data_IF_605026742847
#
_entry.id   IF_605026742847
#
_cell.length_a   1.000
_cell.length_b   1.000
_cell.length_c   1.000
_cell.angle_alpha   90.00
_cell.angle_beta   90.00
_cell.angle_gamma   90.00
#
_symmetry.space_group_name_H-M   'P 1'
#
loop_
_entity.id
_entity.type
_entity.pdbx_description
1 polymer ?
#
# COMPACT_ATOMS: atom_id res chain seq x y z
N UNK A 1 -10.25 6.83 20.61
CA UNK A 1 -8.96 6.90 20.81
C UNK A 1 -8.17 6.49 19.40
N UNK A 2 -7.65 7.57 18.88
CA UNK A 2 -7.25 6.87 17.58
C UNK A 2 -6.05 6.17 17.39
N UNK A 3 -6.12 5.27 16.71
CA UNK A 3 -5.27 4.17 16.47
C UNK A 3 -4.92 4.37 15.15
N UNK A 4 -3.49 3.97 15.17
CA UNK A 4 -2.23 3.72 14.01
C UNK A 4 -2.80 2.95 13.12
N UNK A 5 -2.68 3.45 12.12
CA UNK A 5 -3.36 2.91 10.81
C UNK A 5 -2.27 1.93 9.80
N UNK A 6 -2.68 0.15 10.38
CA UNK A 6 -1.63 -0.27 9.74
C UNK A 6 -1.31 -0.04 8.18
N UNK A 7 0.14 -0.32 7.51
CA UNK A 7 0.31 -0.09 6.15
C UNK A 7 -0.78 -1.12 5.37
N UNK A 8 -1.26 -2.23 5.71
CA UNK A 8 -2.14 -2.45 4.66
C UNK A 8 -3.42 -1.87 4.90
N UNK A 9 -3.80 -1.59 5.70
CA UNK A 9 -5.09 -0.65 5.87
C UNK A 9 -4.71 0.68 5.00
N UNK A 10 -3.81 1.63 5.42
CA UNK A 10 -3.52 2.40 4.40
C UNK A 10 -3.65 2.02 2.88
N UNK A 11 -2.56 1.21 2.34
CA UNK A 11 -2.86 0.70 1.27
C UNK A 11 -4.09 0.58 0.59
N UNK A 12 -4.88 0.49 1.05
CA UNK A 12 -6.26 -0.82 0.99
C UNK A 12 -7.21 0.65 0.77
N UNK A 13 -7.09 1.69 1.95
CA UNK A 13 -7.70 2.87 1.71
C UNK A 13 -7.15 3.63 0.76
N UNK A 14 -6.09 4.14 0.09
CA UNK A 14 -5.72 4.72 -0.66
C UNK A 14 -6.16 4.64 -2.06
N UNK A 15 -5.47 3.41 -2.27
CA UNK A 15 -6.77 2.32 -3.56
C UNK A 15 -8.08 2.82 -4.11
N UNK A 16 -8.44 2.53 -2.93
CA UNK A 16 -10.21 2.83 -2.85
C UNK A 16 -10.71 4.31 -2.87
N UNK A 17 -9.80 5.00 -2.08
CA UNK A 17 -10.17 6.42 -2.65
C UNK A 17 -9.71 6.70 -3.65
N UNK A 18 -8.58 6.20 -4.41
CA UNK A 18 -8.90 6.31 -5.72
C UNK A 18 -9.48 5.53 -7.29
N UNK A 19 -10.10 4.82 -6.42
CA UNK A 19 -10.99 4.44 -6.86
C UNK A 19 -10.86 3.19 -8.02
N UNK A 20 -9.22 2.52 -7.63
CA UNK A 20 -8.33 1.82 -8.42
C UNK A 20 -8.72 0.26 -7.72
N UNK A 21 -8.80 -0.69 -9.16
CA UNK A 21 -9.17 -1.61 -8.67
C UNK A 21 -7.43 -2.47 -8.21
N UNK A 22 -7.24 -4.00 -7.09
CA UNK A 22 -5.96 -4.43 -6.99
C UNK A 22 -5.35 -4.31 -8.54
N UNK A 23 -5.93 -5.25 -9.52
CA UNK A 23 -5.06 -5.37 -10.75
C UNK A 23 -4.45 -3.94 -11.64
N UNK A 24 -5.22 -2.95 -11.12
CA UNK A 24 -4.81 -1.78 -11.51
C UNK A 24 -3.40 -1.14 -10.74
N UNK A 25 -3.64 -1.55 -9.55
CA UNK A 25 -2.46 -1.34 -8.71
C UNK A 25 -1.31 -1.72 -9.17
N UNK A 26 -1.72 -3.07 -9.33
CA UNK A 26 -0.64 -4.45 -9.70
C UNK A 26 0.05 -3.71 -10.87
N UNK A 27 -0.44 -3.43 -11.94
CA UNK A 27 0.07 -3.19 -13.64
C UNK A 27 0.90 -1.76 -12.72
N UNK A 28 0.50 -0.82 -12.45
CA UNK A 28 0.84 0.37 -12.31
C UNK A 28 2.70 0.04 -11.53
N UNK A 29 2.61 -0.92 -10.42
CA UNK A 29 3.86 -0.87 -9.49
C UNK A 29 4.84 -2.30 -10.41
N UNK A 30 3.91 -2.78 -11.14
CA UNK A 30 4.68 -3.90 -11.73
C UNK A 30 4.74 -5.39 -11.42
N UNK A 31 3.43 -5.83 -10.00
CA UNK A 31 3.53 -6.89 -9.89
C UNK A 31 2.31 -7.83 -10.26
N UNK A 32 2.04 -8.86 -9.39
CA UNK A 32 0.58 -9.09 -9.94
C UNK A 32 -0.25 -8.94 -8.64
N UNK A 33 -1.83 -9.15 -9.54
CA UNK A 33 -2.31 -8.85 -8.16
C UNK A 33 -2.42 -9.70 -7.33
N UNK A 34 -2.35 -10.82 -7.26
CA UNK A 34 -2.30 -11.59 -5.64
C UNK A 34 -1.49 -10.83 -4.86
N UNK A 35 -0.20 -10.40 -5.38
CA UNK A 35 0.51 -9.54 -4.50
C UNK A 35 0.62 -8.24 -4.03
N UNK A 36 -0.41 -7.72 -4.71
CA UNK A 36 -1.21 -6.69 -4.24
C UNK A 36 -1.81 -6.55 -3.20
N UNK A 37 -2.66 -7.84 -3.35
CA UNK A 37 -3.80 -8.52 -2.65
C UNK A 37 -3.31 -8.67 -1.22
N UNK A 38 -2.36 -9.29 -1.24
CA UNK A 38 -1.60 -9.60 0.04
C UNK A 38 -0.80 -8.72 1.28
N UNK A 39 -0.63 -7.88 0.54
CA UNK A 39 -0.06 -6.53 0.74
C UNK A 39 -0.55 -6.14 1.40
N UNK A 40 -2.50 -6.03 1.02
CA UNK A 40 -3.38 -4.77 1.55
C UNK A 40 -4.36 -6.26 2.96
N UNK A 41 -4.03 -7.14 2.89
CA UNK A 41 -4.28 -8.01 3.74
C UNK A 41 -3.45 -8.34 5.31
N UNK A 42 -2.26 -7.74 4.63
CA UNK A 42 -1.07 -7.95 5.72
C UNK A 42 -0.65 -9.46 5.90
N UNK A 43 -0.54 -10.05 4.61
CA UNK A 43 -0.45 -11.05 4.51
C UNK A 43 1.60 -10.98 4.78
N UNK A 44 1.68 -10.14 3.48
CA UNK A 44 3.10 -9.76 3.50
C UNK A 44 3.39 -8.88 2.99
N UNK A 45 4.46 -7.89 2.95
CA UNK A 45 4.62 -6.52 3.31
C UNK A 45 5.45 -6.22 1.96
N UNK A 46 5.36 -4.83 1.64
CA UNK A 46 6.18 -5.09 0.04
C UNK A 46 7.39 -4.55 0.57
N UNK A 47 8.24 -4.66 -0.27
CA UNK A 47 9.96 -4.08 -0.27
C UNK A 47 9.74 -2.74 -0.30
N UNK A 48 10.89 -2.38 0.33
CA UNK A 48 11.16 -0.84 0.39
C UNK A 48 10.84 -0.18 -1.02
N UNK A 49 11.34 -0.61 -2.42
CA UNK A 49 11.19 -0.72 -3.86
C UNK A 49 10.12 -0.43 -4.13
N UNK A 50 9.15 -1.40 -3.85
CA UNK A 50 7.97 -1.10 -4.26
C UNK A 50 7.00 -0.35 -3.31
N UNK A 51 7.12 -0.08 -2.25
CA UNK A 51 6.84 0.89 -0.78
C UNK A 51 7.15 2.13 -1.63
N UNK A 52 8.19 2.27 -2.54
CA UNK A 52 8.10 3.62 -3.00
C UNK A 52 7.27 4.06 -4.00
N UNK A 53 7.07 3.08 -4.90
CA UNK A 53 6.30 3.00 -6.26
C UNK A 53 4.99 3.51 -5.87
N UNK A 54 4.26 2.27 -4.71
CA UNK A 54 3.16 2.46 -4.38
C UNK A 54 3.05 3.79 -3.82
N UNK A 55 3.83 4.92 -3.11
CA UNK A 55 3.90 6.11 -2.54
C UNK A 55 3.40 6.72 -3.58
N UNK A 56 4.21 6.28 -4.49
CA UNK A 56 3.51 6.97 -6.08
C UNK A 56 2.68 7.33 -6.59
N UNK A 57 2.13 5.96 -6.61
CA UNK A 57 1.06 5.70 -7.62
C UNK A 57 0.02 6.02 -6.63
N UNK A 58 -0.07 5.72 -5.37
CA UNK A 58 -1.22 6.03 -4.08
C UNK A 58 -1.15 7.30 -3.86
N UNK A 59 -0.26 7.80 -3.86
CA UNK A 59 0.21 9.34 -3.68
C UNK A 59 -0.17 9.68 -2.03
N UNK A 60 0.62 8.39 -1.53
CA UNK A 60 0.77 8.29 -0.10
C UNK A 60 2.02 8.86 0.51
N UNK A 61 1.62 9.93 1.86
CA UNK A 61 2.82 10.31 2.32
C UNK A 61 4.09 9.20 3.06
N UNK A 62 5.14 9.78 2.25
CA UNK A 62 6.81 8.97 2.67
C UNK A 62 6.29 8.57 3.98
N UNK A 63 5.96 9.90 4.79
CA UNK A 63 6.15 9.72 6.56
C UNK A 63 5.36 8.73 6.86
N UNK A 64 3.60 8.94 6.43
CA UNK A 64 2.87 8.04 7.36
C UNK A 64 3.69 6.40 6.64
N UNK A 65 4.01 6.33 5.85
CA UNK A 65 4.62 4.48 5.52
C UNK A 65 5.65 4.62 6.45
N UNK A 66 6.45 5.06 6.52
CA UNK A 66 7.48 5.50 7.36
C UNK A 66 7.37 5.15 8.70
N UNK A 67 6.07 5.33 9.63
CA UNK A 67 5.41 5.35 10.38
C UNK A 67 5.56 4.21 10.74
N UNK A 68 4.57 3.58 9.82
CA UNK A 68 4.02 2.33 9.80
C UNK A 68 4.91 1.42 9.88
N UNK A 69 6.04 1.41 9.22
CA UNK A 69 7.13 0.78 8.40
C UNK A 69 8.07 0.05 9.91
N UNK A 70 8.24 1.17 10.59
CA UNK A 70 8.95 1.65 11.92
C UNK A 70 8.24 0.41 12.68
N UNK A 71 7.29 0.05 13.04
CA UNK A 71 6.87 -0.33 13.98
C UNK A 71 6.78 -1.61 13.75
#
# INVERSE_FOLDING_TARGET
MPRKVSLSQHLRNARLARRLSVADVASQVGVTAPCVYFWEMGRTRPRAENLKTLCKVLKLPVRATREVAAV
#
